data_IF_572284577591
#
_entry.id   IF_572284577591
#
_cell.length_a   1.000
_cell.length_b   1.000
_cell.length_c   1.000
_cell.angle_alpha   90.00
_cell.angle_beta   90.00
_cell.angle_gamma   90.00
#
_symmetry.space_group_name_H-M   'P 1'
#
loop_
_entity.id
_entity.type
_entity.pdbx_description
1 polymer ?
#
# COMPACT_ATOMS: atom_id res chain seq x y z
N UNK A 1 -34.79 -39.77 -44.59
CA UNK A 1 -32.78 -39.07 -45.15
C UNK A 1 -33.31 -37.22 -44.26
N UNK A 2 -34.32 -36.86 -44.65
CA UNK A 2 -34.57 -35.37 -43.91
C UNK A 2 -34.63 -35.18 -42.50
N UNK A 3 -34.58 -35.97 -41.58
CA UNK A 3 -34.74 -35.79 -40.36
C UNK A 3 -32.93 -35.37 -39.65
N UNK A 4 -32.42 -36.29 -40.40
CA UNK A 4 -30.86 -36.17 -40.15
C UNK A 4 -30.24 -34.82 -40.52
N UNK A 5 -30.46 -34.50 -41.96
CA UNK A 5 -29.83 -33.35 -42.17
C UNK A 5 -30.46 -32.34 -41.21
N UNK A 6 -31.57 -31.99 -40.54
CA UNK A 6 -32.23 -31.02 -39.35
C UNK A 6 -31.34 -31.09 -38.22
N UNK A 7 -30.93 -32.56 -37.73
CA UNK A 7 -30.01 -32.40 -36.60
C UNK A 7 -28.63 -31.79 -36.88
N UNK A 8 -28.29 -32.63 -37.70
CA UNK A 8 -26.81 -31.92 -38.00
C UNK A 8 -26.63 -30.42 -37.82
N UNK A 9 -27.07 -30.01 -38.74
CA UNK A 9 -27.90 -28.21 -38.92
C UNK A 9 -28.22 -27.54 -37.38
N UNK A 10 -29.02 -28.48 -36.91
CA UNK A 10 -29.05 -27.95 -35.35
C UNK A 10 -27.59 -28.03 -34.35
N UNK A 11 -27.46 -29.01 -34.25
CA UNK A 11 -25.91 -29.45 -33.76
C UNK A 11 -24.68 -28.42 -34.34
N UNK A 12 -24.79 -28.40 -35.53
CA UNK A 12 -23.57 -27.13 -35.91
C UNK A 12 -23.44 -25.73 -35.24
N UNK A 13 -24.97 -25.58 -35.38
CA UNK A 13 -25.38 -23.94 -34.84
C UNK A 13 -25.38 -23.54 -33.16
N UNK A 14 -25.89 -24.85 -32.52
CA UNK A 14 -25.36 -24.75 -31.22
C UNK A 14 -23.71 -24.65 -30.88
N UNK A 15 -23.01 -25.67 -31.66
CA UNK A 15 -21.43 -25.69 -31.22
C UNK A 15 -20.96 -23.84 -31.81
N UNK A 16 -21.87 -23.31 -32.74
CA UNK A 16 -21.23 -21.74 -33.41
C UNK A 16 -21.49 -20.94 -32.39
N UNK A 17 -22.70 -21.26 -30.99
CA UNK A 17 -23.00 -20.18 -30.34
C UNK A 17 -22.21 -20.58 -28.55
N UNK A 18 -21.42 -21.48 -28.63
CA UNK A 18 -20.86 -22.09 -27.27
C UNK A 18 -19.44 -21.52 -27.93
N UNK A 19 -19.03 -21.40 -28.88
CA UNK A 19 -17.52 -20.85 -29.09
C UNK A 19 -17.69 -18.75 -28.99
N UNK A 20 -19.06 -18.65 -29.34
CA UNK A 20 -19.14 -17.26 -29.34
C UNK A 20 -19.24 -16.87 -27.72
N UNK A 21 -19.92 -17.50 -27.38
CA UNK A 21 -19.70 -17.15 -25.84
C UNK A 21 -18.49 -17.28 -24.84
N UNK A 22 -18.01 -18.13 -25.16
CA UNK A 22 -16.36 -18.28 -24.65
C UNK A 22 -15.40 -17.52 -25.28
N UNK A 23 -15.25 -16.55 -26.08
CA UNK A 23 -14.61 -15.91 -26.98
C UNK A 23 -14.82 -14.21 -25.86
N UNK A 24 -16.40 -14.07 -25.86
CA UNK A 24 -16.42 -12.74 -24.90
C UNK A 24 -16.34 -12.70 -23.61
N UNK A 25 -16.65 -13.85 -23.05
CA UNK A 25 -15.65 -13.93 -21.72
C UNK A 25 -14.35 -13.85 -21.39
N UNK A 26 -13.29 -14.28 -22.32
CA UNK A 26 -11.98 -14.19 -22.09
C UNK A 26 -11.51 -13.00 -22.57
N UNK A 27 -12.12 -12.36 -23.39
CA UNK A 27 -11.85 -10.71 -23.73
C UNK A 27 -12.11 -10.28 -22.82
N UNK A 28 -13.70 -10.11 -21.98
CA UNK A 28 -14.34 -9.34 -20.66
C UNK A 28 -13.04 -9.60 -19.61
N UNK A 29 -12.30 -10.45 -19.29
CA UNK A 29 -11.46 -11.10 -18.36
C UNK A 29 -9.96 -10.55 -18.56
N UNK A 30 -9.83 -10.37 -19.98
CA UNK A 30 -8.28 -9.58 -20.22
C UNK A 30 -8.71 -8.14 -20.07
N UNK A 31 -9.57 -7.49 -20.42
CA UNK A 31 -9.73 -6.41 -20.09
C UNK A 31 -9.86 -5.58 -18.64
N UNK A 32 -10.63 -7.02 -18.01
CA UNK A 32 -10.36 -6.33 -16.54
C UNK A 32 -9.22 -6.13 -15.65
N UNK A 33 -8.09 -7.73 -16.32
CA UNK A 33 -6.85 -7.78 -15.70
C UNK A 33 -5.91 -6.01 -16.26
N UNK A 34 -6.04 -5.65 -17.31
CA UNK A 34 -5.70 -4.51 -17.83
C UNK A 34 -6.14 -3.28 -16.77
N UNK A 35 -7.32 -3.40 -16.81
CA UNK A 35 -7.90 -2.19 -15.56
C UNK A 35 -7.16 -2.20 -14.15
N UNK A 36 -7.27 -4.01 -13.98
CA UNK A 36 -6.57 -3.73 -12.42
C UNK A 36 -5.05 -3.61 -12.60
N UNK A 37 -4.47 -3.63 -13.29
CA UNK A 37 -3.24 -3.47 -13.42
C UNK A 37 -2.85 -2.17 -13.49
N UNK A 38 -3.83 -1.23 -14.04
CA UNK A 38 -3.65 -0.11 -14.71
C UNK A 38 -4.11 0.71 -12.98
N UNK A 39 -4.69 0.35 -12.44
CA UNK A 39 -5.32 0.74 -11.19
C UNK A 39 -4.38 0.51 -9.93
N UNK A 40 -3.75 -0.45 -10.10
CA UNK A 40 -2.77 -1.04 -9.36
C UNK A 40 -1.35 0.01 -9.40
N UNK A 41 -0.52 0.27 -10.79
CA UNK A 41 0.19 1.17 -11.02
C UNK A 41 0.01 2.62 -10.51
N UNK A 42 -1.40 3.16 -10.62
CA UNK A 42 -2.14 4.66 -10.04
C UNK A 42 -1.58 4.30 -8.80
N UNK A 43 -2.32 3.90 -7.93
CA UNK A 43 -1.88 3.30 -6.39
C UNK A 43 -1.24 3.39 -5.82
N UNK A 44 0.48 2.76 -6.70
CA UNK A 44 1.62 2.44 -6.42
C UNK A 44 2.28 4.18 -6.46
N UNK A 45 1.85 4.69 -7.54
CA UNK A 45 2.85 6.30 -7.95
C UNK A 45 2.18 7.59 -6.98
N UNK A 46 0.57 6.98 -6.24
CA UNK A 46 0.01 7.68 -5.61
C UNK A 46 0.91 7.65 -3.94
N UNK A 47 0.60 6.30 -3.57
CA UNK A 47 1.79 5.50 -2.19
C UNK A 47 3.17 6.10 -1.96
N UNK A 48 3.57 6.16 -3.54
CA UNK A 48 4.89 6.36 -3.30
C UNK A 48 5.61 7.43 -3.44
N UNK A 49 4.79 8.22 -3.80
CA UNK A 49 4.91 9.77 -4.01
C UNK A 49 4.49 11.21 -2.93
N UNK A 50 3.41 10.45 -2.14
CA UNK A 50 2.77 10.87 -0.95
C UNK A 50 3.73 11.07 0.31
N UNK A 51 4.10 9.68 0.39
CA UNK A 51 5.34 8.89 1.49
C UNK A 51 6.62 9.45 1.18
N UNK A 52 6.82 9.83 0.11
CA UNK A 52 8.50 10.43 0.01
C UNK A 52 8.26 12.28 0.46
N UNK A 53 6.76 12.73 0.29
CA UNK A 53 7.10 14.07 0.18
C UNK A 53 6.73 14.12 1.93
N UNK A 54 5.93 13.54 2.58
CA UNK A 54 5.57 13.40 3.76
C UNK A 54 7.32 13.58 4.95
N UNK A 55 7.42 12.56 4.47
CA UNK A 55 9.11 11.84 5.32
C UNK A 55 10.12 12.83 4.90
N UNK A 56 10.60 12.75 3.81
CA UNK A 56 11.81 13.40 2.91
C UNK A 56 11.17 15.01 2.86
N UNK A 57 10.58 15.55 2.48
CA UNK A 57 10.18 16.98 2.86
C UNK A 57 8.94 17.54 3.84
N UNK A 58 9.40 16.80 4.80
CA UNK A 58 8.57 17.10 6.10
C UNK A 58 7.00 17.65 5.87
N UNK A 59 6.28 17.27 4.77
CA UNK A 59 5.27 17.37 4.39
C UNK A 59 3.66 16.45 5.20
N UNK A 60 4.35 16.72 6.71
CA UNK A 60 2.99 15.83 6.85
C UNK A 60 1.19 16.30 6.60
N UNK A 61 0.92 17.42 6.42
CA UNK A 61 -0.13 17.78 5.98
C UNK A 61 -0.81 17.28 4.48
N UNK A 62 -0.10 16.71 3.91
CA UNK A 62 -0.54 15.58 2.96
C UNK A 62 -0.95 13.79 3.55
N UNK A 63 -0.69 14.26 4.71
CA UNK A 63 -1.67 12.92 5.42
C UNK A 63 -3.21 13.85 5.11
N UNK A 64 -3.90 13.70 4.73
CA UNK A 64 -5.57 14.11 4.46
C UNK A 64 -6.09 13.14 3.06
N UNK A 65 -7.67 14.08 3.16
CA UNK A 65 -8.66 13.08 2.24
C UNK A 65 -8.22 12.89 0.71
N UNK A 66 -6.87 13.86 0.06
CA UNK A 66 -6.56 13.59 -0.88
C UNK A 66 -5.99 12.18 -1.57
N UNK A 67 -5.38 11.84 -0.30
CA UNK A 67 -4.71 10.86 -0.98
C UNK A 67 -4.96 9.28 0.32
N UNK A 68 -5.45 9.73 1.46
CA UNK A 68 -5.63 8.77 2.66
C UNK A 68 -7.43 8.58 2.78
N UNK A 69 -7.92 7.48 3.17
CA UNK A 69 -9.14 7.25 3.52
C UNK A 69 -9.40 7.88 4.81
N UNK A 70 -10.60 8.72 5.43
CA UNK A 70 -10.65 9.02 6.76
C UNK A 70 -10.93 8.00 7.33
N UNK A 71 -11.32 7.17 7.72
CA UNK A 71 -10.68 6.12 8.45
C UNK A 71 -9.48 4.92 8.03
N UNK A 72 -8.91 5.62 8.06
CA UNK A 72 -7.37 5.26 7.66
C UNK A 72 -6.93 4.59 9.11
N UNK A 73 -5.92 3.34 9.23
CA UNK A 73 -5.76 2.68 10.03
C UNK A 73 -4.35 2.14 10.23
N UNK A 74 -3.46 2.56 11.00
CA UNK A 74 -2.41 2.06 11.67
C UNK A 74 -2.25 0.65 12.05
N UNK A 75 -1.96 -0.80 11.58
CA UNK A 75 -2.89 -1.09 12.39
C UNK A 75 -1.80 -2.10 13.09
N UNK A 76 -2.17 -2.87 14.34
CA UNK A 76 -1.26 -3.99 15.03
C UNK A 76 0.21 -2.52 15.33
N UNK A 77 0.31 -1.53 15.83
CA UNK A 77 1.00 -0.80 16.15
C UNK A 77 1.30 -1.32 17.93
N UNK A 78 2.16 -0.93 18.67
CA UNK A 78 3.24 -1.16 19.93
C UNK A 78 1.55 -0.52 20.89
N UNK A 79 1.26 0.09 20.74
CA UNK A 79 0.04 0.57 21.81
C UNK A 79 -1.45 0.11 21.28
N UNK A 80 -1.88 -0.87 20.00
CA UNK A 80 -3.08 -1.44 19.22
C UNK A 80 -3.02 -0.70 18.04
N UNK A 81 -4.25 -0.80 16.93
CA UNK A 81 -4.56 0.19 15.90
C UNK A 81 -4.71 1.67 16.41
N UNK A 82 -4.39 2.48 15.35
CA UNK A 82 -4.70 4.08 14.87
C UNK A 82 -5.63 4.20 14.62
N UNK A 83 -6.52 4.51 14.69
CA UNK A 83 -8.01 4.79 13.35
C UNK A 83 -8.34 6.30 13.77
N UNK A 84 -8.84 6.51 12.20
CA UNK A 84 -8.96 8.11 11.58
C UNK A 84 -7.58 8.75 11.38
N UNK A 85 -7.85 9.89 10.51
CA UNK A 85 -7.03 10.48 9.66
C UNK A 85 -5.96 10.98 10.68
N UNK A 86 -6.80 12.09 11.37
CA UNK A 86 -6.27 13.25 12.51
C UNK A 86 -5.28 12.03 13.27
N UNK A 87 -5.41 10.53 13.90
CA UNK A 87 -5.21 10.36 14.80
C UNK A 87 -3.36 9.51 13.93
N UNK A 88 -3.89 9.11 12.66
CA UNK A 88 -2.69 8.35 12.05
C UNK A 88 -2.10 9.70 11.49
N UNK A 89 -2.36 10.99 11.26
CA UNK A 89 -1.55 11.96 11.73
C UNK A 89 -0.53 12.17 12.61
N UNK A 90 -1.13 11.95 13.71
CA UNK A 90 -0.34 12.12 15.01
C UNK A 90 0.52 11.29 15.02
N UNK A 91 0.49 9.75 14.79
CA UNK A 91 0.83 8.85 15.35
C UNK A 91 2.37 9.16 13.88
N UNK A 92 2.27 9.16 12.67
CA UNK A 92 3.37 9.36 11.99
C UNK A 92 4.04 11.10 12.09
N UNK A 93 3.47 11.99 12.65
CA UNK A 93 4.51 12.97 13.16
C UNK A 93 5.12 13.20 14.02
N UNK A 94 5.26 12.02 15.18
CA UNK A 94 6.49 11.74 15.85
C UNK A 94 7.37 11.16 15.08
N UNK A 95 7.52 10.41 13.68
CA UNK A 95 8.81 10.09 13.22
C UNK A 95 9.66 11.39 13.08
N UNK A 96 8.71 12.68 12.38
CA UNK A 96 9.27 13.82 11.98
C UNK A 96 9.77 14.36 12.75
N UNK A 97 9.10 14.86 13.84
CA UNK A 97 9.80 15.18 15.39
C UNK A 97 10.66 14.53 15.93
N UNK A 98 11.24 13.39 15.73
CA UNK A 98 11.82 12.87 16.11
C UNK A 98 13.29 12.93 15.91
N UNK A 99 13.08 12.49 14.28
CA UNK A 99 14.17 12.92 13.33
C UNK A 99 14.54 13.96 12.14
N UNK A 100 15.23 15.18 12.83
CA UNK A 100 15.10 16.41 11.69
C UNK A 100 15.58 15.90 10.65
N UNK A 101 16.89 15.00 10.40
CA UNK A 101 17.46 14.88 9.60
C UNK A 101 16.91 13.66 8.76
N UNK A 102 15.35 13.13 9.42
CA UNK A 102 14.90 11.75 8.55
C UNK A 102 14.76 11.56 6.96
N UNK A 103 15.45 10.58 6.05
CA UNK A 103 15.98 9.90 5.05
C UNK A 103 14.93 8.87 5.15
N UNK A 104 14.06 8.84 3.90
CA UNK A 104 13.15 7.55 3.78
C UNK A 104 13.61 6.41 2.48
N UNK A 105 13.69 6.05 2.19
CA UNK A 105 13.90 4.86 1.18
C UNK A 105 13.11 4.06 0.62
N UNK A 106 12.40 4.10 -0.62
CA UNK A 106 11.96 2.99 -1.38
C UNK A 106 12.95 2.00 -1.76
N UNK A 107 13.04 0.55 -1.25
CA UNK A 107 13.85 -0.63 -1.96
C UNK A 107 13.15 -0.88 -2.93
N UNK A 108 11.88 -1.00 -2.68
CA UNK A 108 11.32 -2.30 -3.34
C UNK A 108 9.48 -2.06 -3.44
N UNK A 109 8.93 -1.66 -4.04
CA UNK A 109 7.40 -1.61 -3.90
C UNK A 109 6.31 -2.21 -4.84
N UNK A 110 5.58 -3.46 -4.67
CA UNK A 110 4.63 -3.96 -5.63
C UNK A 110 3.68 -4.07 -4.84
N UNK A 111 2.50 -5.10 -6.09
CA UNK A 111 1.07 -5.21 -5.37
C UNK A 111 0.29 -6.33 -6.21
N UNK A 112 -0.86 -6.56 -5.72
CA UNK A 112 -1.89 -7.14 -6.51
C UNK A 112 -3.19 -6.74 -5.84
N UNK A 113 -3.93 -6.36 -7.21
CA UNK A 113 -5.45 -5.64 -6.37
C UNK A 113 -5.27 -4.90 -5.74
N UNK A 114 -5.85 -4.69 -4.70
CA UNK A 114 -5.64 -3.38 -3.87
C UNK A 114 -4.87 -3.23 -2.95
N UNK A 115 -3.68 -4.20 -3.03
CA UNK A 115 -3.14 -4.32 -2.02
C UNK A 115 -1.53 -4.30 -2.64
N UNK A 116 -0.41 -3.34 -1.38
CA UNK A 116 0.86 -3.20 -1.72
C UNK A 116 1.74 -3.35 -0.33
N UNK A 117 2.86 -4.12 -1.06
CA UNK A 117 3.81 -4.37 -0.15
C UNK A 117 5.05 -3.49 -0.76
N UNK A 118 5.83 -2.24 0.44
CA UNK A 118 6.61 -1.51 0.35
C UNK A 118 7.71 -1.97 0.96
N UNK A 119 8.62 -2.50 0.66
CA UNK A 119 10.09 -2.58 1.35
C UNK A 119 10.67 -1.15 1.37
N UNK A 120 11.24 -0.74 2.36
CA UNK A 120 12.02 0.71 2.55
C UNK A 120 12.86 0.58 3.90
N UNK A 121 14.04 1.56 3.59
CA UNK A 121 14.81 1.98 4.76
C UNK A 121 14.84 3.06 5.31
N UNK A 122 14.80 3.43 6.28
CA UNK A 122 15.01 4.88 7.31
C UNK A 122 15.95 4.34 7.76
N UNK A 123 16.52 5.98 7.86
CA UNK A 123 17.37 6.73 8.87
C UNK A 123 17.11 7.97 9.05
N UNK A 124 18.24 8.05 10.36
CA UNK A 124 18.11 9.53 10.76
C UNK A 124 18.55 9.39 12.43
N UNK A 125 18.90 11.19 12.80
CA UNK A 125 19.35 11.13 14.09
C UNK A 125 18.09 11.25 14.90
N UNK A 126 18.20 10.69 16.11
CA UNK A 126 17.69 10.99 17.13
C UNK A 126 17.27 11.97 18.12
N UNK A 127 16.96 13.41 17.37
CA UNK A 127 17.29 14.40 18.13
C UNK A 127 16.41 15.18 18.29
N UNK A 128 15.02 14.49 18.38
CA UNK A 128 13.94 15.58 18.65
C UNK A 128 13.30 14.32 19.76
N UNK A 129 11.83 14.62 20.34
CA UNK A 129 10.57 13.64 20.74
C UNK A 129 10.32 12.37 20.22
N UNK A 130 10.29 11.43 20.90
CA UNK A 130 9.91 10.27 19.77
C UNK A 130 8.82 9.55 20.70
N UNK A 131 7.83 9.35 20.43
CA UNK A 131 6.46 8.87 21.01
C UNK A 131 6.88 8.35 22.72
N UNK A 132 7.11 10.25 23.45
CA UNK A 132 7.55 10.68 24.71
C UNK A 132 8.93 10.19 24.93
N UNK A 133 10.00 9.61 24.74
CA UNK A 133 11.54 9.62 24.18
C UNK A 133 12.28 10.19 23.77
N UNK A 134 12.85 11.63 25.02
CA UNK A 134 13.60 12.23 24.51
C UNK A 134 14.72 12.01 23.35
N UNK A 135 15.18 13.19 23.01
CA UNK A 135 16.33 13.03 22.23
C UNK A 135 17.48 12.30 22.53
N UNK A 136 18.09 11.19 22.30
CA UNK A 136 18.77 10.33 22.61
C UNK A 136 20.52 11.05 21.94
N UNK A 137 20.03 11.63 20.74
CA UNK A 137 21.33 12.16 20.04
C UNK A 137 22.27 10.74 19.00
N UNK A 138 21.21 9.57 19.24
CA UNK A 138 22.06 8.31 18.36
C UNK A 138 21.23 8.47 16.68
N UNK A 139 22.07 7.52 15.90
CA UNK A 139 21.30 7.56 14.94
C UNK A 139 21.18 6.02 14.53
N UNK A 140 19.84 5.77 13.81
CA UNK A 140 19.71 4.93 13.58
C UNK A 140 19.94 4.31 11.82
N UNK A 141 19.45 3.17 11.77
CA UNK A 141 19.60 2.78 9.81
C UNK A 141 19.16 1.30 10.13
N UNK A 142 17.47 1.60 9.79
CA UNK A 142 16.64 0.29 9.60
C UNK A 142 15.92 -0.10 8.82
N UNK A 143 15.84 -1.20 8.19
CA UNK A 143 14.50 -1.37 7.20
C UNK A 143 13.37 -2.09 7.84
N UNK A 144 12.27 -2.43 7.18
CA UNK A 144 11.01 -2.70 6.97
C UNK A 144 10.25 -3.06 6.39
N UNK A 145 9.03 -3.27 5.91
CA UNK A 145 7.81 -4.07 5.36
C UNK A 145 6.83 -2.88 5.75
N UNK A 146 6.00 -2.37 4.65
CA UNK A 146 4.86 -1.83 5.29
C UNK A 146 3.43 -2.81 4.14
N UNK A 147 2.56 -3.47 4.70
CA UNK A 147 1.57 -4.12 4.39
C UNK A 147 0.22 -2.88 3.91
N UNK A 148 0.27 -2.51 2.96
CA UNK A 148 -1.00 -1.25 2.23
C UNK A 148 -1.73 -2.09 1.84
N UNK A 149 -3.44 -1.01 2.63
CA UNK A 149 -4.51 -2.20 1.60
C UNK A 149 -4.65 -0.16 1.11
N UNK A 150 -5.00 -0.48 -0.08
CA UNK A 150 -6.09 0.69 -0.58
C UNK A 150 -7.62 0.53 -1.09
N UNK A 151 -8.06 1.33 -0.85
CA UNK A 151 -9.47 1.64 -1.04
C UNK A 151 -9.75 2.71 -2.15
N UNK A 152 -10.47 2.55 -2.88
CA UNK A 152 -10.70 3.62 -3.95
C UNK A 152 -10.26 4.72 -4.06
N UNK A 153 -9.16 4.17 -4.78
CA UNK A 153 -7.90 5.51 -4.89
C UNK A 153 -7.06 5.38 -3.53
N UNK A 154 -7.35 5.50 -2.37
CA UNK A 154 -7.10 5.98 -1.63
C UNK A 154 -6.34 5.07 -0.45
N UNK A 155 -4.96 5.58 0.42
CA UNK A 155 -4.44 4.62 1.43
C UNK A 155 -5.47 4.79 2.49
N UNK A 156 -5.53 3.43 2.66
CA UNK A 156 -6.75 2.54 3.45
C UNK A 156 -6.55 2.29 4.90
N UNK A 157 -5.32 1.53 4.82
CA UNK A 157 -4.82 0.97 6.21
C UNK A 157 -3.47 0.46 6.22
N UNK A 158 -2.53 0.84 6.96
CA UNK A 158 -1.02 0.24 6.83
C UNK A 158 -0.42 -0.14 7.95
N UNK A 159 -0.03 -1.71 8.05
CA UNK A 159 1.03 -2.07 8.95
C UNK A 159 2.35 -2.20 8.84
N UNK A 160 3.12 -1.93 9.81
CA UNK A 160 4.50 -1.70 9.46
C UNK A 160 5.15 -2.88 10.26
N UNK A 161 6.28 -3.36 9.84
CA UNK A 161 6.74 -4.80 10.21
C UNK A 161 8.38 -4.20 10.30
N UNK A 162 9.03 -4.06 11.49
CA UNK A 162 10.85 -4.04 11.55
C UNK A 162 11.05 -4.29 12.38
N UNK A 163 12.73 -4.73 12.93
CA UNK A 163 13.34 -4.93 13.67
C UNK A 163 13.33 -4.36 15.21
N UNK A 164 12.41 -3.98 15.51
CA UNK A 164 12.51 -3.10 16.78
C UNK A 164 13.52 -3.07 17.36
N UNK A 165 13.84 -4.29 17.61
CA UNK A 165 14.51 -4.78 18.95
C UNK A 165 16.27 -3.95 18.64
N UNK A 166 16.59 -4.08 17.31
CA UNK A 166 17.52 -3.68 16.54
C UNK A 166 17.26 -2.36 16.75
N UNK A 167 16.31 -1.19 16.42
CA UNK A 167 16.11 0.02 16.65
C UNK A 167 15.84 0.66 17.74
N UNK A 168 15.20 0.08 18.59
CA UNK A 168 15.68 0.41 19.88
C UNK A 168 17.44 0.21 20.74
N UNK A 169 17.83 -0.71 20.47
CA UNK A 169 19.20 -1.17 20.41
C UNK A 169 20.27 0.20 20.01
N UNK A 170 19.91 0.43 18.62
CA UNK A 170 20.23 1.97 18.11
C UNK A 170 20.45 3.29 18.68
N UNK A 171 18.85 2.99 19.16
CA UNK A 171 18.71 4.73 19.92
C UNK A 171 19.38 4.63 21.42
N UNK A 172 19.91 3.62 22.07
CA UNK A 172 20.22 3.41 23.25
C UNK A 172 19.41 2.82 24.17
N UNK A 173 18.41 2.63 23.82
CA UNK A 173 16.84 2.16 24.76
C UNK A 173 17.26 1.20 25.97
N UNK A 174 18.17 -0.34 25.23
CA UNK A 174 18.31 -1.40 25.65
C UNK A 174 20.04 -1.45 25.42
#
# INVERSE_FOLDING_TARGET
>A
MKNIKNLAQGMLFLFVILNLSSCNTVSEKHAQLEADEIQLNADIKLYTAVWDKIINDRQIDLINEDAFDVNITAVATSNGDVVGLENFKKYYANYIVGFSDAEFTFIDVFGQGDKIVKHWNFKGTHDGDFFGVPATGKKVDVSGVTLVQMKDGKIAAEQDYMDFLAFYKQLGLL
#
